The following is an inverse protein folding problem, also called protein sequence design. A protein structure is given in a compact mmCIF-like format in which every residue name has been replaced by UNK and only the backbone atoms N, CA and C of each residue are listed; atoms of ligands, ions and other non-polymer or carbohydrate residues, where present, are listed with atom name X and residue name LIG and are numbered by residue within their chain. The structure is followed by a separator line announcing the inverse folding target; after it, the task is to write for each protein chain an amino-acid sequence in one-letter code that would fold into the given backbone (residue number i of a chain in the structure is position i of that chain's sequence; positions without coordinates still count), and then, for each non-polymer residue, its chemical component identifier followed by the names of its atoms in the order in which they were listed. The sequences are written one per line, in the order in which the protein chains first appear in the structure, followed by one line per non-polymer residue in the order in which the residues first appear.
data_IF_918411636311
#
_entry.id   IF_918411636311
#
_cell.length_a   1.000
_cell.length_b   1.000
_cell.length_c   1.000
_cell.angle_alpha   90.00
_cell.angle_beta   90.00
_cell.angle_gamma   90.00
#
_symmetry.space_group_name_H-M   'P 1'
#
loop_
_entity.id
_entity.type
_entity.pdbx_description
1 polymer ?
#
# COMPACT_ATOMS: atom_id res chain seq x y z
N UNK A 1 -45.05 10.06 -0.74
CA UNK A 1 -46.22 9.86 -0.96
C UNK A 1 -46.53 9.59 -2.75
N UNK A 2 -46.53 8.57 -2.95
CA UNK A 2 -47.94 8.27 -4.32
C UNK A 2 -48.06 8.65 -5.26
N UNK A 3 -48.26 8.10 -6.83
CA UNK A 3 -48.60 7.38 -7.40
C UNK A 3 -48.70 7.78 -8.78
N UNK A 4 -48.65 7.27 -9.59
CA UNK A 4 -49.33 7.02 -11.12
C UNK A 4 -48.27 7.38 -12.25
N UNK A 5 -48.26 6.06 -13.02
CA UNK A 5 -48.31 5.65 -14.05
C UNK A 5 -48.50 4.34 -14.43
N UNK A 6 -50.09 3.93 -14.36
CA UNK A 6 -50.56 2.52 -14.70
C UNK A 6 -50.85 2.42 -16.26
N UNK A 7 -50.36 1.37 -17.07
CA UNK A 7 -51.22 0.91 -18.20
C UNK A 7 -51.30 1.12 -19.71
N UNK A 8 -51.44 0.86 -20.61
CA UNK A 8 -51.17 -0.67 -20.86
C UNK A 8 -50.33 -0.53 -22.15
N UNK A 9 -50.23 -1.96 -22.83
CA UNK A 9 -50.52 -2.59 -23.68
C UNK A 9 -50.62 -1.95 -25.31
N UNK A 10 -49.72 -2.50 -26.24
CA UNK A 10 -49.98 -2.75 -27.31
C UNK A 10 -48.42 -2.84 -28.00
N UNK A 11 -48.48 -4.31 -28.68
CA UNK A 11 -47.16 -4.33 -29.46
C UNK A 11 -47.30 -3.94 -30.73
N UNK A 12 -46.32 -3.76 -31.31
CA UNK A 12 -45.75 -3.60 -33.24
C UNK A 12 -44.30 -2.98 -32.95
N UNK A 13 -43.58 -3.15 -34.24
CA UNK A 13 -42.64 -2.37 -34.64
C UNK A 13 -41.62 -3.06 -34.43
N UNK A 14 -40.87 -4.24 -34.83
CA UNK A 14 -39.36 -4.24 -35.28
C UNK A 14 -38.74 -3.09 -35.83
N UNK A 15 -37.43 -2.77 -35.10
CA UNK A 15 -36.30 -1.99 -35.79
C UNK A 15 -35.55 -2.59 -35.03
N UNK A 16 -34.34 -3.47 -35.48
CA UNK A 16 -32.98 -3.86 -35.53
C UNK A 16 -31.87 -2.53 -35.29
N UNK A 17 -31.98 -2.25 -33.59
CA UNK A 17 -31.05 -1.30 -33.04
C UNK A 17 -30.25 -2.16 -32.59
N UNK A 18 -28.87 -2.89 -33.48
CA UNK A 18 -27.79 -3.21 -32.77
C UNK A 18 -27.58 -2.64 -31.42
N UNK A 19 -27.76 -3.64 -30.25
CA UNK A 19 -27.07 -3.03 -29.05
C UNK A 19 -25.41 -2.90 -29.56
N UNK A 20 -24.61 -1.76 -29.36
CA UNK A 20 -23.74 -1.97 -29.59
C UNK A 20 -22.89 -2.50 -28.43
N UNK A 21 -22.27 -3.48 -28.92
CA UNK A 21 -21.81 -4.43 -27.79
C UNK A 21 -20.94 -3.47 -26.83
N UNK A 22 -21.18 -3.96 -25.58
CA UNK A 22 -20.26 -3.67 -24.28
C UNK A 22 -19.20 -2.81 -25.14
N UNK A 23 -19.04 -1.26 -24.37
CA UNK A 23 -18.14 -0.85 -24.06
C UNK A 23 -17.38 -1.48 -22.47
N UNK A 24 -16.48 -2.52 -23.21
CA UNK A 24 -15.97 -3.12 -21.56
C UNK A 24 -15.10 -2.32 -22.12
N UNK A 25 -14.84 -0.46 -21.83
CA UNK A 25 -13.82 -0.09 -21.20
C UNK A 25 -13.39 -0.98 -19.91
N UNK A 26 -11.73 -1.05 -19.55
CA UNK A 26 -11.34 -1.66 -18.30
C UNK A 26 -12.64 -1.70 -17.58
N UNK A 27 -12.90 -2.19 -16.94
CA UNK A 27 -13.73 -2.44 -15.33
C UNK A 27 -13.38 -3.99 -14.60
N UNK A 28 -12.07 -3.25 -13.71
CA UNK A 28 -12.42 -3.48 -12.35
C UNK A 28 -10.97 -4.60 -12.59
N UNK A 29 -9.60 -4.58 -13.12
CA UNK A 29 -8.51 -4.88 -12.53
C UNK A 29 -7.02 -4.65 -13.54
N UNK A 30 -7.15 -3.81 -12.58
CA UNK A 30 -5.12 -2.90 -13.02
C UNK A 30 -4.11 -3.29 -12.34
N UNK A 31 -4.15 -4.19 -11.00
CA UNK A 31 -2.82 -4.23 -10.66
C UNK A 31 -2.91 -5.92 -10.69
N UNK A 32 -1.47 -6.40 -10.62
CA UNK A 32 -1.26 -8.16 -10.48
C UNK A 32 -0.74 -8.28 -9.00
N UNK A 33 -0.88 -9.27 -8.25
CA UNK A 33 -0.70 -9.21 -7.00
C UNK A 33 0.96 -8.41 -6.59
N UNK A 34 1.78 -9.41 -7.43
CA UNK A 34 3.01 -8.18 -7.72
C UNK A 34 3.40 -6.77 -7.42
N UNK A 35 2.05 -6.49 -8.08
CA UNK A 35 2.15 -5.16 -8.53
C UNK A 35 1.49 -4.01 -7.36
N UNK A 36 0.83 -4.77 -6.59
CA UNK A 36 -0.11 -4.90 -5.03
C UNK A 36 0.91 -4.68 -3.97
N UNK A 37 1.54 -6.01 -4.29
CA UNK A 37 2.71 -5.93 -3.27
C UNK A 37 3.48 -4.49 -3.07
N UNK A 38 3.95 -4.14 -4.37
CA UNK A 38 4.87 -2.83 -4.35
C UNK A 38 4.45 -1.76 -4.55
N UNK A 39 3.03 -1.19 -4.47
CA UNK A 39 2.03 -0.38 -4.75
C UNK A 39 2.30 0.35 -6.36
N UNK A 40 2.96 -0.48 -6.90
CA UNK A 40 3.12 -0.28 -8.43
C UNK A 40 1.86 -0.68 -9.34
N UNK A 41 0.75 0.16 -8.81
CA UNK A 41 -0.33 -0.45 -9.75
C UNK A 41 -0.90 0.61 -11.05
N UNK A 42 0.27 0.99 -11.57
CA UNK A 42 0.00 2.04 -12.87
C UNK A 42 0.67 1.25 -14.26
N UNK A 43 0.00 1.38 -15.14
CA UNK A 43 0.58 0.72 -16.50
C UNK A 43 1.50 1.84 -16.78
N UNK A 44 2.48 2.31 -17.34
CA UNK A 44 3.16 2.96 -18.02
C UNK A 44 4.00 1.93 -19.32
N UNK A 45 3.35 1.45 -20.45
CA UNK A 45 4.31 0.88 -21.47
C UNK A 45 4.41 -0.43 -21.07
N UNK A 46 5.08 -1.72 -20.73
CA UNK A 46 5.60 -2.59 -20.34
C UNK A 46 5.70 -2.93 -18.80
N UNK A 47 6.05 -1.73 -18.32
CA UNK A 47 5.83 -2.10 -17.06
C UNK A 47 4.89 -1.06 -15.98
N UNK A 48 4.62 -1.66 -14.85
CA UNK A 48 3.86 -1.38 -13.49
C UNK A 48 4.71 -0.24 -13.03
N UNK A 49 4.20 0.81 -12.66
CA UNK A 49 4.92 1.96 -11.70
C UNK A 49 4.15 2.27 -10.77
N UNK A 50 4.96 3.30 -9.79
CA UNK A 50 3.83 3.95 -8.93
C UNK A 50 3.64 5.29 -9.48
N UNK A 51 2.72 5.72 -9.71
CA UNK A 51 2.20 6.87 -9.67
C UNK A 51 1.59 7.70 -9.07
N UNK A 52 0.90 7.14 -7.71
CA UNK A 52 0.07 7.50 -7.03
C UNK A 52 0.80 7.53 -5.48
N UNK A 53 0.47 8.49 -4.54
CA UNK A 53 1.10 8.05 -3.21
C UNK A 53 0.20 7.07 -2.30
N UNK A 54 -1.63 6.98 -3.16
CA UNK A 54 -2.36 6.48 -2.11
C UNK A 54 -2.04 4.34 -2.61
N UNK A 55 -1.29 4.60 -4.17
CA UNK A 55 -0.97 3.16 -4.33
C UNK A 55 0.15 2.38 -3.63
N UNK A 56 1.13 3.39 -3.01
CA UNK A 56 2.02 3.25 -1.99
C UNK A 56 1.67 3.02 -0.60
N UNK A 57 0.90 3.92 0.00
CA UNK A 57 0.19 3.35 1.22
C UNK A 57 -0.71 2.30 1.40
N UNK A 58 -1.21 1.96 0.40
CA UNK A 58 -2.27 0.81 0.04
C UNK A 58 -0.58 -0.77 0.34
N UNK A 59 -0.11 -0.60 -0.38
CA UNK A 59 1.03 -1.61 -0.76
C UNK A 59 1.46 -2.36 0.63
N UNK A 60 1.87 -3.73 0.16
CA UNK A 60 2.34 -4.62 1.49
C UNK A 60 3.75 -4.05 1.77
N UNK A 61 4.56 -3.54 0.94
CA UNK A 61 5.96 -3.33 0.87
C UNK A 61 5.92 -1.75 2.07
N UNK A 62 4.35 -1.20 1.95
CA UNK A 62 4.30 0.16 3.44
C UNK A 62 3.89 -0.79 4.60
N UNK A 63 2.80 -1.60 4.44
CA UNK A 63 2.85 -2.29 5.92
C UNK A 63 3.82 -2.87 6.20
N UNK A 64 4.71 -3.65 5.05
CA UNK A 64 5.74 -4.74 6.13
C UNK A 64 6.72 -3.47 6.19
N UNK A 65 7.14 -2.54 5.31
CA UNK A 65 9.18 -1.72 5.46
C UNK A 65 8.78 -0.63 5.55
N UNK A 66 7.69 -0.05 5.71
CA UNK A 66 7.16 1.66 5.87
C UNK A 66 7.66 2.22 4.54
N UNK A 67 7.54 1.65 3.11
CA UNK A 67 7.81 2.33 1.91
C UNK A 67 6.50 2.73 1.06
N UNK A 68 6.58 3.72 1.79
CA UNK A 68 4.28 4.50 1.89
C UNK A 68 4.51 5.40 1.30
N UNK A 69 5.58 6.10 0.87
CA UNK A 69 6.01 7.01 0.04
C UNK A 69 6.19 7.22 -1.51
N UNK A 70 5.43 8.13 -2.38
CA UNK A 70 5.77 8.13 -3.50
C UNK A 70 6.91 8.73 -4.03
N UNK A 71 8.38 7.96 -4.52
CA UNK A 71 9.57 8.75 -5.00
C UNK A 71 9.36 8.34 -6.67
N UNK A 72 10.54 8.96 -6.69
CA UNK A 72 11.05 8.96 -8.61
C UNK A 72 10.92 7.74 -9.16
N UNK A 73 11.04 6.43 -8.16
CA UNK A 73 11.50 5.44 -9.18
C UNK A 73 10.56 4.26 -8.18
N UNK A 74 9.34 5.01 -7.31
CA UNK A 74 8.11 3.61 -6.71
C UNK A 74 8.30 4.12 -5.54
N UNK A 75 7.61 3.14 -4.95
CA UNK A 75 7.40 3.38 -3.30
C UNK A 75 8.56 3.46 -2.60
N UNK A 76 9.02 4.40 -1.58
CA UNK A 76 9.79 4.29 -0.64
C UNK A 76 9.54 4.98 0.70
N UNK A 77 10.20 5.06 1.31
CA UNK A 77 10.27 5.81 2.71
C UNK A 77 11.18 6.88 2.68
N UNK A 78 10.12 7.90 3.22
CA UNK A 78 10.84 9.04 3.21
C UNK A 78 10.73 9.77 4.83
N UNK A 79 10.24 9.41 5.60
CA UNK A 79 9.55 9.58 6.82
C UNK A 79 9.57 9.28 8.49
N UNK A 80 9.48 9.72 9.31
CA UNK A 80 9.23 8.58 10.48
C UNK A 80 8.13 8.08 10.78
N UNK A 81 6.79 8.78 10.05
CA UNK A 81 4.98 8.48 10.27
C UNK A 81 5.47 6.71 9.11
N UNK A 82 6.21 6.49 8.04
CA UNK A 82 6.08 6.10 7.19
C UNK A 82 6.77 4.62 7.91
N UNK A 83 7.47 4.89 8.84
CA UNK A 83 8.26 3.64 9.69
C UNK A 83 6.83 3.32 10.95
N UNK A 84 6.73 4.45 11.37
CA UNK A 84 5.67 4.19 12.80
C UNK A 84 4.34 3.22 12.54
N UNK A 85 3.90 3.40 11.00
CA UNK A 85 3.16 2.44 10.98
C UNK A 85 3.14 0.88 10.09
N UNK A 86 4.52 0.62 9.75
CA UNK A 86 4.98 -0.30 9.46
C UNK A 86 5.24 -1.79 10.56
N UNK A 87 5.04 -3.02 10.00
CA UNK A 87 5.31 -3.98 11.00
C UNK A 87 6.58 -4.10 11.31
N UNK A 88 7.37 -3.32 11.11
CA UNK A 88 8.98 -3.13 11.10
C UNK A 88 8.99 -2.08 12.54
N UNK A 89 8.66 -1.09 12.36
CA UNK A 89 8.17 -0.75 14.11
C UNK A 89 8.14 -1.31 15.58
N UNK A 90 6.45 -2.02 14.71
CA UNK A 90 5.59 -2.88 15.74
C UNK A 90 6.79 -4.08 16.41
N UNK A 91 6.95 -4.83 15.78
CA UNK A 91 7.45 -6.18 15.76
C UNK A 91 9.61 -5.80 16.06
N UNK A 92 9.97 -5.09 15.22
CA UNK A 92 11.59 -5.03 15.61
C UNK A 92 12.00 -3.99 16.26
N UNK A 93 10.86 -2.87 16.45
CA UNK A 93 11.23 -1.61 17.26
C UNK A 93 12.16 -0.47 16.02
N UNK A 94 11.93 -0.78 14.58
CA UNK A 94 12.33 -0.08 13.67
C UNK A 94 11.72 0.84 13.33
N UNK A 95 11.24 1.75 14.40
CA UNK A 95 10.10 2.83 14.22
C UNK A 95 10.83 4.34 13.70
N UNK A 96 12.45 4.55 13.17
CA UNK A 96 12.07 5.67 12.58
C UNK A 96 12.81 5.67 11.29
N UNK A 97 13.45 6.69 10.85
CA UNK A 97 13.94 6.97 9.71
C UNK A 97 15.10 7.12 9.15
N UNK A 98 15.93 6.22 8.54
CA UNK A 98 17.60 6.91 8.53
C UNK A 98 18.12 5.78 7.36
N UNK A 99 19.14 6.34 6.27
CA UNK A 99 19.42 5.91 4.87
C UNK A 99 18.49 5.30 3.92
N UNK A 100 17.48 5.54 4.02
CA UNK A 100 16.65 5.52 3.28
C UNK A 100 15.60 3.64 4.09
N UNK A 101 15.63 3.61 5.29
CA UNK A 101 15.05 3.23 5.52
C UNK A 101 14.32 3.01 7.37
N UNK A 102 13.80 2.15 7.42
CA UNK A 102 13.14 2.19 8.49
C UNK A 102 14.04 1.38 9.80
N UNK A 103 14.69 1.80 10.85
CA UNK A 103 15.80 1.96 11.57
C UNK A 103 14.82 2.12 13.65
N UNK A 104 15.67 1.32 14.06
CA UNK A 104 15.21 1.59 15.95
C UNK A 104 16.40 3.27 16.33
N UNK A 105 15.73 4.08 16.60
CA UNK A 105 16.37 5.29 17.15
C UNK A 105 16.37 5.45 18.86
N UNK A 106 15.93 4.73 19.29
CA UNK A 106 16.14 4.45 21.17
C UNK A 106 16.19 3.53 21.38
N UNK A 107 16.36 2.59 22.76
CA UNK A 107 16.29 2.00 23.88
C UNK A 107 14.64 1.91 23.85
N UNK A 108 13.91 2.78 23.63
CA UNK A 108 12.43 2.76 24.24
C UNK A 108 11.60 1.85 22.85
N UNK A 109 12.48 2.54 21.65
CA UNK A 109 11.61 1.65 19.97
C UNK A 109 11.58 0.31 20.39
N UNK A 110 12.79 -0.43 21.11
CA UNK A 110 13.21 -1.57 21.31
C UNK A 110 12.60 -2.27 22.25
N UNK A 111 12.53 -1.46 23.41
CA UNK A 111 11.40 -2.26 24.72
C UNK A 111 10.06 -2.21 24.24
N UNK A 112 9.77 -1.69 23.40
CA UNK A 112 8.29 -1.37 22.80
C UNK A 112 7.82 -2.21 21.82
N UNK A 113 9.21 -3.23 21.56
CA UNK A 113 8.75 -3.74 20.37
C UNK A 113 8.21 -5.78 20.66
N UNK A 114 7.74 -5.73 20.11
CA UNK A 114 7.00 -7.96 20.45
C UNK A 114 8.79 -8.44 20.29
N UNK A 115 9.47 -8.41 19.90
CA UNK A 115 10.76 -9.00 19.76
C UNK A 115 11.35 -8.73 20.87
N UNK A 116 11.53 -7.56 21.53
CA UNK A 116 11.78 -7.83 23.00
C UNK A 116 11.00 -8.22 23.73
N UNK A 117 9.89 -8.64 23.50
CA UNK A 117 8.88 -8.81 24.23
C UNK A 117 8.89 -10.84 24.68
N UNK A 118 8.99 -11.08 23.20
CA UNK A 118 8.86 -12.46 22.82
C UNK A 118 10.91 -13.12 22.96
N UNK A 119 11.56 -12.02 22.55
CA UNK A 119 13.29 -13.04 22.18
C UNK A 119 13.87 -11.97 23.20
N UNK A 120 14.10 -11.37 23.83
CA UNK A 120 14.23 -10.13 24.61
C UNK A 120 15.44 -9.35 23.82
N UNK A 121 15.42 -9.29 22.68
CA UNK A 121 15.95 -8.24 21.73
C UNK A 121 15.59 -6.45 22.09
N UNK A 122 15.68 -5.87 23.35
CA UNK A 122 15.45 -4.97 23.95
C UNK A 122 15.78 -4.05 23.69
N UNK A 123 17.41 -4.09 23.47
CA UNK A 123 18.86 -2.86 23.13
C UNK A 123 19.16 -2.64 22.07
N UNK A 124 19.36 -1.16 22.07
CA UNK A 124 19.93 -0.58 20.81
C UNK A 124 21.26 -0.57 20.20
N UNK A 125 21.45 -1.16 19.19
CA UNK A 125 23.15 -1.15 18.34
C UNK A 125 23.19 -0.74 17.01
N UNK A 126 24.28 0.34 17.45
CA UNK A 126 24.38 1.28 16.16
C UNK A 126 25.22 0.74 15.18
N UNK A 127 24.80 0.46 13.78
CA UNK A 127 25.42 0.14 13.23
C UNK A 127 26.39 1.22 12.00
N UNK A 128 27.64 0.83 11.50
CA UNK A 128 28.85 1.43 11.00
C UNK A 128 28.20 2.55 9.55
N UNK A 129 26.48 2.36 9.16
CA UNK A 129 25.73 3.22 8.24
C UNK A 129 25.01 4.32 8.95
N UNK A 130 25.27 4.40 9.81
CA UNK A 130 24.25 5.27 10.55
C UNK A 130 23.22 4.66 10.89
N UNK A 131 22.98 3.65 10.75
CA UNK A 131 21.42 3.07 11.09
C UNK A 131 21.43 2.20 12.69
N UNK A 132 20.29 1.62 12.80
CA UNK A 132 20.63 1.35 14.36
C UNK A 132 19.71 -0.24 14.76
N UNK A 133 19.91 -1.03 14.97
CA UNK A 133 18.52 -2.28 15.33
C UNK A 133 18.47 -2.59 16.78
N UNK A 134 17.32 -3.49 17.07
CA UNK A 134 17.22 -4.10 18.42
C UNK A 134 17.94 -5.03 18.40
N UNK A 135 18.61 -5.53 19.82
CA UNK A 135 19.04 -6.77 20.12
C UNK A 135 19.36 -7.27 21.51
N UNK A 136 19.60 -8.23 21.43
CA UNK A 136 19.47 -8.98 23.08
C UNK A 136 20.13 -7.86 23.92
#
# INVERSE_FOLDING_TARGET
MTSHFSMDSAGFFAALVLTLAGLSGCESKPCSDSCERSGRCSPRGDECVATKAEYCAASRDCADYGRCSLGDKGCVTKSDEDCQRSNKCKLAGECGFAGGRCTARSESDCRASAFCADRGMCRLKNKRDGRAICIK
#
